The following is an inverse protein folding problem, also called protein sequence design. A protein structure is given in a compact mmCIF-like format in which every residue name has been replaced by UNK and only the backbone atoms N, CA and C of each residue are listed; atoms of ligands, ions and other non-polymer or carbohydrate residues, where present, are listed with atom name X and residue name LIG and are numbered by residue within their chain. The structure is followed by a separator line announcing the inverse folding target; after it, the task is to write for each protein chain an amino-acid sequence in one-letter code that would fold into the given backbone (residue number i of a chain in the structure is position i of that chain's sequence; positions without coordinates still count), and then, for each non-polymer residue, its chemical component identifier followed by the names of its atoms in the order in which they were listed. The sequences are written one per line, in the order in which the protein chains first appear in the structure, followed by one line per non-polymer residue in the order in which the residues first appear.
data_IF_511192178535
#
_entry.id   IF_511192178535
#
_cell.length_a   1.000
_cell.length_b   1.000
_cell.length_c   1.000
_cell.angle_alpha   90.00
_cell.angle_beta   90.00
_cell.angle_gamma   90.00
#
_symmetry.space_group_name_H-M   'P 1'
#
loop_
_entity.id
_entity.type
_entity.pdbx_description
1 polymer ?
#
# COMPACT_ATOMS: atom_id res chain seq x y z
N UNK A 1 19.18 -75.94 31.09
CA UNK A 1 19.98 -74.91 31.93
C UNK A 1 20.50 -74.43 30.53
N UNK A 2 19.57 -73.25 30.55
CA UNK A 2 20.23 -72.16 29.67
C UNK A 2 20.90 -70.94 29.90
N UNK A 3 22.02 -70.86 29.03
CA UNK A 3 23.23 -69.85 29.94
C UNK A 3 22.52 -68.30 28.79
N UNK A 4 22.17 -67.82 29.37
CA UNK A 4 22.08 -66.20 28.85
C UNK A 4 23.52 -65.54 28.28
N UNK A 5 23.44 -65.16 27.58
CA UNK A 5 24.59 -64.21 26.95
C UNK A 5 24.40 -62.96 26.86
N UNK A 6 25.13 -62.07 27.89
CA UNK A 6 24.44 -60.43 27.86
C UNK A 6 25.25 -59.60 27.17
N UNK A 7 24.39 -59.21 26.14
CA UNK A 7 24.36 -58.05 25.21
C UNK A 7 24.58 -56.76 26.03
N UNK A 8 25.83 -56.03 26.06
CA UNK A 8 26.05 -54.61 26.60
C UNK A 8 27.15 -53.87 27.18
N UNK A 9 27.87 -53.55 26.36
CA UNK A 9 28.94 -52.75 26.80
C UNK A 9 27.91 -51.21 26.41
N UNK A 10 28.01 -50.41 27.71
CA UNK A 10 27.41 -48.97 27.58
C UNK A 10 28.37 -48.18 26.67
N UNK A 11 27.71 -47.61 25.76
CA UNK A 11 28.59 -46.66 25.05
C UNK A 11 29.47 -45.81 25.85
N UNK A 12 30.75 -45.47 25.24
CA UNK A 12 31.67 -44.88 26.24
C UNK A 12 31.54 -43.39 26.04
N UNK A 13 30.37 -42.86 27.25
CA UNK A 13 30.12 -41.67 27.52
C UNK A 13 31.30 -40.83 26.93
N UNK A 14 30.96 -39.87 25.75
CA UNK A 14 31.84 -38.89 24.87
C UNK A 14 31.72 -37.80 25.90
N UNK A 15 32.62 -37.98 27.36
CA UNK A 15 32.52 -36.97 28.07
C UNK A 15 33.08 -35.40 27.14
N UNK A 16 32.88 -34.53 27.45
CA UNK A 16 32.72 -33.36 26.88
C UNK A 16 34.19 -33.04 26.76
N UNK A 17 34.82 -32.65 25.52
CA UNK A 17 36.06 -31.85 25.56
C UNK A 17 36.51 -30.65 26.53
N UNK A 18 37.08 -30.11 26.89
CA UNK A 18 37.13 -29.22 27.98
C UNK A 18 38.18 -28.53 27.13
N UNK A 19 38.69 -27.10 27.51
CA UNK A 19 39.46 -26.36 27.36
C UNK A 19 40.84 -27.41 27.99
N UNK A 20 40.99 -27.43 28.89
CA UNK A 20 41.92 -27.93 29.77
C UNK A 20 42.54 -29.60 29.81
N UNK A 21 40.99 -30.54 29.01
CA UNK A 21 41.52 -31.72 28.45
C UNK A 21 42.26 -31.26 27.44
N UNK A 22 41.95 -31.17 25.84
CA UNK A 22 42.42 -30.15 25.05
C UNK A 22 44.37 -30.22 24.95
N UNK A 23 44.28 -29.40 26.33
CA UNK A 23 45.85 -28.79 26.86
C UNK A 23 46.55 -30.04 27.23
N UNK A 24 46.02 -30.92 27.84
CA UNK A 24 45.96 -32.51 28.64
C UNK A 24 46.54 -33.85 27.66
N UNK A 25 45.97 -33.54 26.60
CA UNK A 25 45.50 -34.72 25.71
C UNK A 25 46.62 -35.35 25.70
N UNK A 26 47.16 -36.65 25.69
CA UNK A 26 48.68 -37.22 25.31
C UNK A 26 48.64 -38.19 24.10
N UNK A 27 49.40 -38.10 23.49
CA UNK A 27 49.05 -38.50 22.26
C UNK A 27 50.12 -40.13 22.35
N UNK A 28 49.89 -41.37 21.61
CA UNK A 28 50.39 -42.17 21.77
C UNK A 28 51.78 -42.32 20.86
N UNK A 29 53.33 -42.55 20.91
CA UNK A 29 54.71 -42.08 19.70
C UNK A 29 54.21 -43.40 18.74
N UNK A 30 54.92 -43.26 17.43
CA UNK A 30 54.49 -43.78 16.20
C UNK A 30 55.36 -45.04 16.42
N UNK A 31 55.05 -46.47 16.21
CA UNK A 31 56.16 -47.29 16.06
C UNK A 31 57.16 -47.44 15.64
N UNK A 32 58.53 -47.68 15.92
CA UNK A 32 60.01 -47.73 15.12
C UNK A 32 59.51 -47.85 13.70
N UNK A 33 60.38 -47.13 12.76
CA UNK A 33 60.55 -46.69 11.17
C UNK A 33 58.97 -46.00 10.75
N UNK A 34 58.19 -45.84 11.28
CA UNK A 34 57.07 -44.56 10.56
C UNK A 34 57.16 -43.14 10.89
N UNK A 35 57.01 -42.22 10.27
CA UNK A 35 56.53 -40.95 10.49
C UNK A 35 55.89 -40.68 10.93
N UNK A 36 55.87 -39.93 12.13
CA UNK A 36 54.81 -39.11 12.89
C UNK A 36 54.47 -38.01 12.52
N UNK A 37 53.65 -37.20 13.74
CA UNK A 37 53.73 -35.78 13.68
C UNK A 37 54.51 -35.08 14.70
N UNK A 38 55.37 -34.12 14.57
CA UNK A 38 56.19 -33.16 15.64
C UNK A 38 55.38 -33.16 16.14
N UNK A 39 55.67 -33.43 17.93
CA UNK A 39 55.38 -33.36 19.18
C UNK A 39 55.39 -31.48 19.60
N UNK A 40 55.59 -30.74 19.16
CA UNK A 40 55.66 -29.22 19.54
C UNK A 40 54.76 -28.87 18.44
N UNK A 41 54.85 -28.83 17.54
CA UNK A 41 53.66 -28.94 16.12
C UNK A 41 51.98 -29.30 16.84
N UNK A 42 52.16 -30.22 17.28
CA UNK A 42 51.02 -30.75 18.06
C UNK A 42 50.40 -30.34 18.72
N UNK A 43 51.53 -30.08 20.60
CA UNK A 43 51.17 -29.26 21.46
C UNK A 43 50.89 -27.41 21.20
N UNK A 44 51.54 -27.20 20.38
CA UNK A 44 51.68 -25.78 20.01
C UNK A 44 49.72 -25.71 19.45
N UNK A 45 49.34 -26.79 18.36
CA UNK A 45 47.75 -26.54 17.78
C UNK A 45 46.67 -26.52 19.24
N UNK A 46 47.58 -28.27 19.65
CA UNK A 46 46.34 -28.34 21.07
C UNK A 46 46.05 -26.84 21.70
N UNK A 47 47.31 -25.82 22.50
CA UNK A 47 47.52 -24.91 23.07
C UNK A 47 46.01 -23.49 22.39
N UNK A 48 46.37 -23.47 20.93
CA UNK A 48 45.03 -22.57 20.09
C UNK A 48 44.37 -23.18 20.70
N UNK A 49 43.79 -24.65 19.93
CA UNK A 49 42.41 -24.97 20.35
C UNK A 49 41.88 -24.94 21.18
N UNK A 50 42.79 -25.18 22.33
CA UNK A 50 41.86 -24.84 23.80
C UNK A 50 42.01 -23.50 23.63
N UNK A 51 42.49 -22.39 23.47
CA UNK A 51 42.57 -21.31 24.10
C UNK A 51 41.28 -20.74 22.65
N UNK A 52 40.87 -21.11 21.44
CA UNK A 52 39.70 -20.83 21.19
C UNK A 52 38.89 -21.05 21.02
N UNK A 53 38.56 -22.22 21.96
CA UNK A 53 37.56 -23.35 22.52
C UNK A 53 37.27 -22.41 23.93
N UNK A 54 37.97 -21.84 24.99
CA UNK A 54 37.42 -21.10 25.97
C UNK A 54 37.26 -19.93 26.01
N UNK A 55 37.30 -19.23 24.63
CA UNK A 55 36.75 -17.87 24.23
C UNK A 55 35.60 -18.11 23.47
N UNK A 56 35.19 -19.26 23.14
CA UNK A 56 34.26 -19.67 22.61
C UNK A 56 32.80 -20.05 23.62
N UNK A 57 33.59 -20.82 24.67
CA UNK A 57 32.66 -20.89 26.08
C UNK A 57 32.57 -19.90 26.81
N UNK A 58 33.43 -18.67 26.70
CA UNK A 58 33.02 -17.46 27.59
C UNK A 58 32.03 -16.78 27.05
N UNK A 59 32.13 -16.30 25.86
CA UNK A 59 30.87 -16.27 24.54
C UNK A 59 29.47 -17.17 24.71
N UNK A 60 29.69 -17.81 24.69
CA UNK A 60 28.71 -18.92 24.95
C UNK A 60 27.74 -18.54 26.64
N UNK A 61 28.60 -18.21 27.33
CA UNK A 61 28.75 -17.89 28.41
C UNK A 61 27.74 -16.09 28.86
N UNK A 62 28.19 -15.79 27.96
CA UNK A 62 27.97 -14.24 28.04
C UNK A 62 26.77 -14.06 27.36
N UNK A 63 26.37 -14.69 26.39
CA UNK A 63 25.34 -14.55 25.77
C UNK A 63 23.89 -15.23 26.35
N UNK A 64 24.20 -16.80 27.36
CA UNK A 64 23.29 -17.59 27.95
C UNK A 64 23.10 -16.47 29.12
N UNK A 65 23.97 -15.58 29.89
CA UNK A 65 23.58 -14.76 30.59
C UNK A 65 22.97 -13.57 30.31
N UNK A 66 22.96 -12.97 29.16
CA UNK A 66 22.04 -11.81 28.40
C UNK A 66 20.72 -12.20 28.20
N UNK A 67 20.55 -13.78 27.82
CA UNK A 67 19.23 -14.24 27.49
C UNK A 67 18.47 -14.17 28.89
N UNK A 68 19.17 -14.90 29.93
CA UNK A 68 18.61 -15.03 30.82
C UNK A 68 18.21 -13.80 31.96
N UNK A 69 19.08 -12.76 31.48
CA UNK A 69 18.71 -11.42 31.80
C UNK A 69 17.49 -10.62 31.70
N UNK A 70 17.18 -11.12 29.75
CA UNK A 70 16.59 -10.64 28.94
C UNK A 70 14.94 -11.03 29.93
N UNK A 71 14.67 -12.70 29.50
CA UNK A 71 13.94 -13.67 30.44
C UNK A 71 13.45 -13.12 31.49
N UNK A 72 14.68 -12.80 32.35
CA UNK A 72 14.29 -11.87 33.54
C UNK A 72 13.34 -10.95 33.69
N UNK A 73 13.82 -9.48 32.56
CA UNK A 73 13.27 -8.22 32.25
C UNK A 73 11.83 -8.38 32.10
N UNK A 74 11.44 -9.76 31.06
CA UNK A 74 10.27 -9.88 30.17
C UNK A 74 9.26 -10.36 31.81
N UNK A 75 9.95 -11.18 32.40
CA UNK A 75 9.00 -11.61 33.73
C UNK A 75 8.55 -10.80 34.62
N UNK A 76 9.70 -9.77 35.05
CA UNK A 76 9.46 -8.62 36.22
C UNK A 76 8.52 -7.61 35.11
N UNK A 77 8.48 -7.27 34.29
CA UNK A 77 7.67 -6.47 33.58
C UNK A 77 6.20 -7.45 32.70
N UNK A 78 5.59 -8.45 33.73
CA UNK A 78 4.58 -8.83 32.72
C UNK A 78 4.44 -9.21 31.45
N UNK A 79 5.47 -8.83 30.64
CA UNK A 79 5.24 -9.18 29.32
C UNK A 79 5.94 -10.62 29.20
N UNK A 80 5.10 -11.26 28.26
CA UNK A 80 5.58 -12.84 27.68
C UNK A 80 6.35 -11.98 26.31
N UNK A 81 7.61 -13.14 26.63
CA UNK A 81 8.96 -12.57 25.09
C UNK A 81 7.73 -13.18 23.37
N UNK A 82 6.73 -13.76 23.91
CA UNK A 82 5.66 -14.22 22.64
C UNK A 82 4.95 -13.33 21.99
N UNK A 83 4.75 -12.33 23.23
CA UNK A 83 3.44 -11.30 22.98
C UNK A 83 4.15 -9.88 22.48
N UNK A 84 5.88 -10.03 22.79
CA UNK A 84 6.71 -8.64 21.95
C UNK A 84 6.89 -9.14 20.80
N UNK A 85 7.36 -10.32 20.77
CA UNK A 85 7.20 -10.63 18.98
C UNK A 85 6.12 -10.74 18.26
N UNK A 86 4.86 -11.46 18.68
CA UNK A 86 3.57 -10.34 18.47
C UNK A 86 3.35 -9.20 18.36
N UNK A 87 3.55 -8.76 19.03
CA UNK A 87 3.36 -6.95 19.18
C UNK A 87 4.27 -6.57 17.66
N UNK A 88 5.30 -6.71 17.51
CA UNK A 88 6.48 -6.29 16.81
C UNK A 88 5.65 -6.60 15.40
N UNK A 89 5.19 -7.89 15.03
CA UNK A 89 5.10 -8.37 13.38
C UNK A 89 3.42 -7.76 13.39
N UNK A 90 2.60 -7.34 14.11
CA UNK A 90 1.25 -6.93 14.22
C UNK A 90 2.15 -5.20 13.91
N UNK A 91 2.48 -4.96 14.29
CA UNK A 91 3.17 -3.77 13.81
C UNK A 91 3.79 -3.05 12.67
N UNK A 92 4.98 -4.31 12.17
CA UNK A 92 4.73 -4.24 11.06
C UNK A 92 3.90 -4.56 9.56
N UNK A 93 2.67 -5.61 10.29
CA UNK A 93 1.41 -5.42 9.43
C UNK A 93 0.77 -3.98 9.17
N UNK A 94 0.59 -3.53 10.62
CA UNK A 94 -0.37 -2.04 10.66
C UNK A 94 0.33 -0.92 9.66
N UNK A 95 1.86 -0.89 9.86
CA UNK A 95 2.39 -0.15 8.67
C UNK A 95 2.06 -0.79 7.67
N UNK A 96 2.57 -1.89 6.93
CA UNK A 96 2.05 -2.56 5.79
C UNK A 96 0.74 -2.00 4.90
N UNK A 97 -0.27 -2.65 5.89
CA UNK A 97 -2.12 -2.14 5.79
C UNK A 97 -1.82 -0.23 5.55
N UNK A 98 -0.73 0.38 6.49
CA UNK A 98 -1.28 1.93 6.48
C UNK A 98 -0.59 2.03 5.03
N UNK A 99 0.44 1.76 4.52
CA UNK A 99 0.96 1.89 3.41
C UNK A 99 0.71 1.55 2.37
N UNK A 100 -0.53 0.35 2.24
CA UNK A 100 -1.41 0.35 0.90
C UNK A 100 -2.21 1.26 1.08
N UNK A 101 -3.19 1.35 2.15
CA UNK A 101 -4.30 2.56 2.26
C UNK A 101 -3.94 3.93 1.61
N UNK A 102 -2.61 4.44 2.17
CA UNK A 102 -2.58 5.63 1.47
C UNK A 102 -1.86 5.52 -0.29
N UNK A 103 -1.51 4.22 -0.62
CA UNK A 103 -1.43 4.20 -1.94
C UNK A 103 -2.17 4.20 -2.93
N UNK A 104 -3.41 3.29 -2.01
CA UNK A 104 -4.82 3.55 -2.45
C UNK A 104 -5.39 4.83 -2.62
N UNK A 105 -5.24 6.01 -1.47
CA UNK A 105 -5.89 6.89 -1.26
C UNK A 105 -5.12 7.96 -2.04
N UNK A 106 -3.84 8.26 -2.10
CA UNK A 106 -3.41 8.80 -3.20
C UNK A 106 -3.28 8.61 -4.73
N UNK A 107 -4.07 6.98 -5.08
CA UNK A 107 -4.12 6.69 -6.49
C UNK A 107 -6.04 7.17 -6.75
N UNK A 108 -6.70 7.11 -5.51
CA UNK A 108 -7.81 7.64 -5.72
C UNK A 108 -8.22 9.50 -5.37
N UNK A 109 -7.52 9.76 -5.18
CA UNK A 109 -6.92 11.18 -5.32
C UNK A 109 -7.02 11.80 -6.50
N UNK A 110 -5.56 11.04 -7.54
CA UNK A 110 -5.36 11.30 -8.32
C UNK A 110 -6.32 11.41 -9.66
N UNK A 111 -7.30 9.94 -9.29
CA UNK A 111 -8.41 10.07 -10.48
C UNK A 111 -9.48 10.96 -10.14
N UNK A 112 -9.60 11.38 -8.78
CA UNK A 112 -10.85 12.41 -8.50
C UNK A 112 -10.55 13.60 -9.26
N UNK A 113 -8.91 13.96 -9.29
CA UNK A 113 -8.74 15.47 -9.92
C UNK A 113 -8.32 15.58 -11.42
N UNK A 114 -8.00 13.82 -11.99
CA UNK A 114 -7.85 14.17 -13.44
C UNK A 114 -9.61 13.67 -14.08
N UNK A 115 -10.33 13.19 -12.86
CA UNK A 115 -12.04 13.54 -13.61
C UNK A 115 -12.32 14.83 -13.78
N UNK A 116 -12.13 15.33 -12.54
CA UNK A 116 -12.58 17.00 -11.95
C UNK A 116 -11.89 18.11 -13.31
N UNK A 117 -10.86 17.67 -13.62
CA UNK A 117 -10.39 18.42 -14.52
C UNK A 117 -11.29 17.78 -16.61
N UNK A 118 -11.09 16.84 -16.24
CA UNK A 118 -12.20 16.03 -17.15
C UNK A 118 -13.71 17.16 -17.26
N UNK A 119 -14.33 17.34 -16.58
CA UNK A 119 -15.56 17.86 -16.42
C UNK A 119 -15.46 18.96 -16.82
N UNK A 120 -14.79 20.06 -15.78
CA UNK A 120 -14.39 21.27 -16.15
C UNK A 120 -13.99 21.68 -17.40
N UNK A 121 -13.20 20.88 -18.53
CA UNK A 121 -12.84 21.01 -19.53
C UNK A 121 -14.27 20.31 -20.68
N UNK A 122 -14.88 19.91 -19.95
CA UNK A 122 -16.02 19.18 -20.81
C UNK A 122 -17.14 20.61 -20.92
N UNK A 123 -17.22 20.77 -19.60
CA UNK A 123 -18.09 21.96 -19.68
C UNK A 123 -18.04 23.53 -20.09
N UNK A 124 -16.29 23.72 -19.84
CA UNK A 124 -16.09 24.57 -20.59
C UNK A 124 -16.33 24.63 -22.41
N UNK A 125 -16.45 23.47 -23.16
CA UNK A 125 -16.37 23.02 -24.39
C UNK A 125 -17.79 23.64 -24.61
N UNK A 126 -18.86 23.00 -23.78
CA UNK A 126 -20.31 22.91 -23.86
C UNK A 126 -20.95 24.50 -23.81
N UNK A 127 -20.09 24.94 -22.73
CA UNK A 127 -20.54 26.27 -22.46
C UNK A 127 -20.24 27.63 -24.28
N UNK A 128 -18.85 26.98 -25.00
CA UNK A 128 -18.63 27.81 -25.46
C UNK A 128 -19.30 27.57 -27.08
N UNK A 129 -19.88 26.37 -27.52
CA UNK A 129 -20.90 25.90 -28.30
C UNK A 129 -22.30 26.15 -27.79
N UNK A 130 -22.70 26.13 -26.71
CA UNK A 130 -23.77 26.43 -26.46
C UNK A 130 -23.97 28.35 -26.73
N UNK A 131 -22.69 28.93 -26.38
CA UNK A 131 -23.20 30.66 -27.11
C UNK A 131 -22.53 31.08 -28.37
N UNK A 132 -22.15 29.96 -29.19
CA UNK A 132 -22.10 30.16 -30.39
C UNK A 132 -23.25 29.50 -31.25
N UNK A 133 -24.04 28.87 -30.87
CA UNK A 133 -25.19 28.29 -31.33
C UNK A 133 -26.17 29.33 -31.09
N UNK A 134 -26.27 30.03 -29.73
CA UNK A 134 -27.63 30.64 -29.73
C UNK A 134 -27.03 32.14 -29.88
N UNK A 135 -26.26 32.81 -30.38
CA UNK A 135 -25.69 33.85 -30.86
C UNK A 135 -26.18 33.59 -32.61
N UNK A 136 -25.81 32.39 -32.73
CA UNK A 136 -26.04 32.15 -34.47
C UNK A 136 -28.04 32.10 -34.41
N UNK A 137 -28.35 31.64 -33.69
CA UNK A 137 -30.42 31.29 -33.61
C UNK A 137 -30.36 32.80 -33.35
N UNK A 138 -29.93 33.60 -32.47
CA UNK A 138 -30.54 35.38 -32.82
C UNK A 138 -30.27 36.30 -33.32
N UNK A 139 -29.14 35.81 -34.14
CA UNK A 139 -28.69 36.61 -35.41
C UNK A 139 -29.80 36.20 -36.41
N UNK A 140 -30.49 35.03 -36.86
CA UNK A 140 -31.15 34.62 -37.62
C UNK A 140 -32.62 35.31 -37.25
N UNK A 141 -33.13 35.01 -36.35
CA UNK A 141 -34.58 35.39 -35.54
C UNK A 141 -34.22 37.06 -35.67
N UNK A 142 -33.57 37.80 -35.14
CA UNK A 142 -33.02 39.30 -35.20
C UNK A 142 -33.26 40.15 -36.68
N UNK A 143 -32.56 39.08 -37.72
CA UNK A 143 -32.71 39.42 -39.31
C UNK A 143 -34.39 38.88 -39.64
N UNK A 144 -34.90 38.25 -39.15
CA UNK A 144 -36.46 37.60 -39.57
C UNK A 144 -37.39 38.33 -39.09
N UNK A 145 -37.18 38.99 -38.15
CA UNK A 145 -37.82 39.68 -37.46
C UNK A 145 -37.98 41.23 -38.21
N UNK A 146 -37.15 42.04 -38.64
CA UNK A 146 -36.64 43.09 -39.56
C UNK A 146 -37.10 42.51 -40.99
N UNK A 147 -36.84 41.12 -41.75
CA UNK A 147 -37.88 41.39 -42.42
C UNK A 147 -39.01 41.09 -42.45
N UNK A 148 -39.80 40.63 -41.25
CA UNK A 148 -41.64 40.84 -41.06
C UNK A 148 -41.96 41.80 -40.66
N UNK A 149 -41.24 42.79 -40.18
CA UNK A 149 -41.17 44.45 -39.83
C UNK A 149 -41.75 45.10 -41.14
N UNK A 150 -40.64 45.09 -42.00
CA UNK A 150 -40.70 45.65 -43.43
C UNK A 150 -41.73 45.78 -44.06
N UNK A 151 -42.23 44.08 -44.19
CA UNK A 151 -43.28 43.32 -44.85
C UNK A 151 -44.76 43.66 -44.34
N UNK A 152 -44.58 44.25 -42.63
CA UNK A 152 -45.86 44.97 -42.37
C UNK A 152 -46.58 46.11 -42.83
N UNK A 153 -45.71 46.56 -43.45
CA UNK A 153 -46.16 48.00 -43.83
C UNK A 153 -45.88 49.36 -42.78
N UNK A 154 -45.31 48.85 -41.69
CA UNK A 154 -44.58 49.70 -41.12
C UNK A 154 -43.40 50.06 -41.09
N UNK A 155 -42.55 49.99 -42.74
CA UNK A 155 -41.80 50.41 -42.95
C UNK A 155 -41.52 52.01 -43.20
N UNK A 156 -42.49 52.63 -43.47
CA UNK A 156 -42.34 54.14 -43.00
C UNK A 156 -41.96 54.92 -41.46
N UNK A 157 -41.98 53.80 -40.81
CA UNK A 157 -41.66 54.27 -39.67
C UNK A 157 -40.27 54.18 -39.02
N UNK A 158 -39.07 55.08 -38.65
CA UNK A 158 -37.82 55.35 -38.50
C UNK A 158 -36.94 54.50 -38.69
N UNK A 159 -35.54 54.70 -39.13
CA UNK A 159 -34.85 53.27 -38.94
C UNK A 159 -34.45 52.77 -37.58
N UNK A 160 -34.39 53.73 -36.70
CA UNK A 160 -34.53 53.32 -35.10
C UNK A 160 -35.31 52.07 -34.73
N UNK A 161 -36.34 52.27 -35.57
CA UNK A 161 -38.06 51.34 -34.56
C UNK A 161 -37.43 49.83 -35.23
N UNK A 162 -36.97 50.01 -36.71
CA UNK A 162 -36.29 48.35 -37.28
C UNK A 162 -35.25 47.79 -36.35
N UNK A 163 -34.13 48.96 -35.54
CA UNK A 163 -33.25 48.55 -35.16
C UNK A 163 -33.67 48.31 -33.63
N UNK A 164 -34.24 48.79 -33.17
CA UNK A 164 -35.03 48.39 -31.63
C UNK A 164 -35.85 46.92 -32.02
N UNK A 165 -36.58 46.89 -33.28
CA UNK A 165 -36.77 45.76 -33.30
C UNK A 165 -36.34 44.33 -33.37
N UNK A 166 -35.04 44.60 -34.27
CA UNK A 166 -34.09 43.62 -34.30
C UNK A 166 -33.60 43.29 -32.81
N UNK A 167 -33.11 43.83 -32.13
CA UNK A 167 -32.39 44.50 -30.83
C UNK A 167 -33.12 43.34 -29.89
N UNK A 168 -34.77 43.42 -29.59
CA UNK A 168 -35.34 42.99 -29.08
C UNK A 168 -35.93 41.51 -29.45
N UNK A 169 -35.59 40.75 -31.27
CA UNK A 169 -36.09 39.70 -30.88
C UNK A 169 -34.62 39.22 -31.03
N UNK A 170 -33.54 39.88 -31.40
CA UNK A 170 -32.20 38.97 -30.80
C UNK A 170 -32.16 39.14 -29.27
N UNK A 171 -32.27 40.08 -28.17
CA UNK A 171 -31.91 39.53 -26.62
C UNK A 171 -32.95 38.30 -26.16
N UNK A 172 -34.21 38.10 -26.40
CA UNK A 172 -35.11 37.28 -26.21
C UNK A 172 -34.95 35.92 -27.10
N UNK A 173 -34.50 35.81 -27.88
CA UNK A 173 -34.10 34.44 -28.39
C UNK A 173 -32.87 34.02 -28.01
N UNK A 174 -31.90 34.89 -27.63
CA UNK A 174 -30.37 34.80 -26.99
C UNK A 174 -31.26 34.38 -25.23
N UNK A 175 -32.01 34.99 -24.69
CA UNK A 175 -32.02 34.43 -22.94
C UNK A 175 -32.75 33.30 -23.64
N UNK A 176 -33.65 33.24 -24.17
CA UNK A 176 -34.74 32.09 -24.20
C UNK A 176 -33.92 30.68 -24.76
N UNK A 177 -33.12 30.88 -25.78
CA UNK A 177 -32.09 29.48 -26.12
C UNK A 177 -30.93 28.94 -24.79
N UNK A 178 -30.07 30.33 -24.34
CA UNK A 178 -29.11 29.86 -23.46
C UNK A 178 -29.92 29.63 -22.12
N UNK A 179 -31.41 29.84 -21.47
CA UNK A 179 -31.83 29.31 -20.37
C UNK A 179 -32.45 28.00 -20.87
N UNK A 180 -33.10 27.49 -21.71
CA UNK A 180 -33.02 26.19 -22.31
C UNK A 180 -31.96 25.41 -22.17
N UNK A 181 -30.99 25.75 -23.01
CA UNK A 181 -29.66 24.77 -22.80
C UNK A 181 -29.05 24.84 -21.47
N UNK A 182 -29.07 25.96 -21.00
CA UNK A 182 -27.96 25.75 -19.27
C UNK A 182 -28.68 24.68 -18.49
N UNK A 183 -29.69 24.71 -18.77
CA UNK A 183 -30.66 23.86 -17.66
C UNK A 183 -30.35 22.88 -18.24
N UNK A 184 -30.42 21.95 -19.25
CA UNK A 184 -30.28 20.67 -19.74
C UNK A 184 -28.52 20.41 -19.74
N UNK A 185 -27.54 21.56 -19.98
CA UNK A 185 -26.04 21.18 -19.29
C UNK A 185 -26.17 21.10 -17.90
N UNK A 186 -26.59 21.73 -17.04
CA UNK A 186 -26.81 21.39 -15.59
C UNK A 186 -27.52 20.09 -15.29
N UNK A 187 -28.49 19.77 -15.80
CA UNK A 187 -29.11 18.82 -15.22
C UNK A 187 -28.17 17.51 -15.63
N UNK A 188 -27.57 17.81 -16.79
CA UNK A 188 -26.47 16.42 -17.49
C UNK A 188 -25.09 16.46 -16.59
N UNK A 189 -25.07 17.61 -16.00
CA UNK A 189 -23.84 17.80 -15.76
C UNK A 189 -24.19 16.89 -13.71
N UNK A 190 -24.79 17.30 -13.18
CA UNK A 190 -25.77 16.73 -12.13
C UNK A 190 -25.81 15.11 -11.82
N UNK A 191 -26.48 14.68 -13.54
CA UNK A 191 -26.35 13.30 -13.22
C UNK A 191 -24.65 12.95 -13.25
N UNK A 192 -23.77 13.56 -14.02
CA UNK A 192 -22.24 13.18 -14.15
C UNK A 192 -22.07 12.87 -12.39
N UNK A 193 -22.19 13.71 -11.89
CA UNK A 193 -21.85 13.87 -10.40
C UNK A 193 -22.54 12.73 -9.40
N UNK A 194 -23.69 12.68 -9.82
CA UNK A 194 -24.15 11.58 -8.76
C UNK A 194 -23.85 10.40 -8.95
N UNK A 195 -23.25 10.06 -10.70
CA UNK A 195 -22.78 8.46 -10.61
C UNK A 195 -21.67 8.30 -9.84
N UNK A 196 -20.84 9.92 -9.69
CA UNK A 196 -19.64 9.55 -8.77
C UNK A 196 -19.89 9.51 -7.57
N UNK A 197 -21.12 9.76 -6.90
CA UNK A 197 -21.57 9.74 -5.23
C UNK A 197 -21.58 8.12 -4.70
N UNK A 198 -21.99 7.71 -5.96
CA UNK A 198 -22.06 6.14 -6.28
C UNK A 198 -20.64 5.76 -6.75
N UNK A 199 -19.90 5.52 -5.97
CA UNK A 199 -18.35 4.56 -5.98
C UNK A 199 -18.91 3.61 -5.05
N UNK A 200 -18.71 2.29 -5.20
CA UNK A 200 -19.50 1.06 -5.21
C UNK A 200 -19.01 0.59 -3.67
N UNK A 201 -20.12 -0.14 -3.40
CA UNK A 201 -19.84 -0.52 -1.85
C UNK A 201 -18.40 -1.81 -1.95
N UNK A 202 -17.96 -1.60 -2.93
CA UNK A 202 -16.97 -3.01 -3.06
C UNK A 202 -15.62 -2.47 -1.98
N UNK A 203 -15.81 -1.24 -1.33
CA UNK A 203 -14.99 -1.12 0.22
C UNK A 203 -15.52 -2.23 1.30
N UNK A 204 -16.98 -2.06 1.07
CA UNK A 204 -17.42 -2.60 2.32
C UNK A 204 -17.42 -4.32 1.81
N UNK A 205 -17.69 -4.46 0.66
CA UNK A 205 -17.23 -6.45 -0.08
C UNK A 205 -15.81 -6.84 0.64
N UNK A 206 -14.78 -5.67 0.29
CA UNK A 206 -13.56 -6.16 0.75
C UNK A 206 -13.23 -6.36 2.48
N UNK A 207 -14.21 -5.40 3.18
CA UNK A 207 -14.41 -5.77 4.60
C UNK A 207 -15.25 -6.97 5.02
N UNK A 208 -16.25 -6.87 4.78
CA UNK A 208 -16.97 -7.95 5.13
C UNK A 208 -16.88 -9.55 4.50
N UNK A 209 -15.88 -10.05 4.03
CA UNK A 209 -15.07 -11.52 3.69
C UNK A 209 -14.20 -11.95 4.71
N UNK A 210 -14.64 -11.72 6.07
CA UNK A 210 -14.07 -12.67 7.22
C UNK A 210 -15.19 -13.99 7.48
N UNK A 211 -14.45 -15.08 6.84
CA UNK A 211 -14.95 -16.85 6.84
C UNK A 211 -14.81 -17.27 8.47
N UNK A 212 -15.97 -16.76 9.13
CA UNK A 212 -16.55 -17.70 10.43
C UNK A 212 -15.87 -18.77 10.34
N UNK A 213 -14.78 -19.41 11.41
CA UNK A 213 -14.67 -20.78 11.57
C UNK A 213 -15.09 -21.50 12.14
N UNK A 214 -15.92 -22.35 11.16
CA UNK A 214 -16.71 -23.65 11.96
C UNK A 214 -16.28 -24.11 12.89
N UNK A 215 -17.47 -24.25 14.26
CA UNK A 215 -17.06 -25.00 15.02
C UNK A 215 -17.14 -26.28 14.99
N UNK A 216 -16.85 -27.49 14.83
CA UNK A 216 -17.17 -28.58 14.62
C UNK A 216 -15.85 -29.38 15.00
N UNK A 217 -15.67 -30.16 16.16
CA UNK A 217 -14.50 -31.24 16.62
C UNK A 217 -14.69 -31.07 18.17
#
# INVERSE_FOLDING_TARGET
MTAETPWGSPASERQPLTPDRVRKQDFTRTSLGRRGYSEDEVRSFLYRVAEDMAASDKEKADLRAYIDRMKQWYKEHGMNPEQAAASQTLSVDAINILSRAQQTADAQIAEAEDYARRIVSQARRQYEELLMEAQRQAEEAANQAVGAYRASGNGLQSAEAEELERRIAYLRTFADVTQVQLRAVLEGLAHEVDKLGHVPDQAKQLAGGSPSPSVYG
#
